data_IF_571677684756
#
_entry.id   IF_571677684756
#
_cell.length_a   1.000
_cell.length_b   1.000
_cell.length_c   1.000
_cell.angle_alpha   90.00
_cell.angle_beta   90.00
_cell.angle_gamma   90.00
#
_symmetry.space_group_name_H-M   'P 1'
#
loop_
_entity.id
_entity.type
_entity.pdbx_description
1 polymer ?
#
# COMPACT_ATOMS: atom_id res chain seq x y z
N UNK A 1 1.63 -9.97 -18.62
CA UNK A 1 2.32 -9.42 -17.33
C UNK A 1 1.10 -9.39 -16.63
N UNK A 2 0.54 -9.66 -15.28
CA UNK A 2 -0.50 -9.59 -14.46
C UNK A 2 -1.00 -9.04 -13.65
N UNK A 3 -1.76 -7.79 -14.56
CA UNK A 3 -1.94 -6.01 -13.89
C UNK A 3 -3.45 -7.05 -12.42
N UNK A 4 -2.43 -7.03 -11.56
CA UNK A 4 -2.95 -7.50 -10.12
C UNK A 4 -2.41 -6.11 -9.01
N UNK A 5 -3.54 -5.36 -8.52
CA UNK A 5 -4.94 -6.18 -8.36
C UNK A 5 -5.47 -6.18 -9.68
N UNK A 6 -6.78 -6.76 -9.70
CA UNK A 6 -7.58 -6.42 -10.97
C UNK A 6 -8.84 -5.37 -10.55
N UNK A 7 -8.29 -4.01 -11.30
CA UNK A 7 -9.00 -3.01 -11.18
C UNK A 7 -10.30 -2.66 -11.73
N UNK A 8 -11.01 -1.97 -10.38
CA UNK A 8 -12.79 -1.93 -11.10
C UNK A 8 -13.06 -1.63 -11.89
N UNK A 9 -14.40 -1.87 -12.64
CA UNK A 9 -14.63 -1.20 -13.82
C UNK A 9 -14.80 0.37 -13.91
N UNK A 10 -15.12 0.85 -12.76
CA UNK A 10 -15.56 1.98 -12.96
C UNK A 10 -14.37 3.23 -12.05
N UNK A 11 -12.95 2.67 -12.08
CA UNK A 11 -11.69 3.20 -11.63
C UNK A 11 -11.35 4.38 -12.04
N UNK A 12 -11.79 4.93 -13.31
CA UNK A 12 -11.60 6.40 -13.79
C UNK A 12 -12.62 7.05 -13.08
N UNK A 13 -14.09 6.88 -12.82
CA UNK A 13 -14.97 7.60 -11.80
C UNK A 13 -14.38 7.66 -10.74
N UNK A 14 -13.63 6.60 -10.27
CA UNK A 14 -13.51 6.96 -8.65
C UNK A 14 -12.09 7.98 -8.60
N UNK A 15 -11.58 7.64 -9.86
CA UNK A 15 -10.29 8.55 -9.95
C UNK A 15 -10.70 10.34 -10.16
N UNK A 16 -11.90 10.58 -10.26
CA UNK A 16 -11.81 12.27 -10.51
C UNK A 16 -11.88 12.90 -9.47
N UNK A 17 -11.09 13.77 -9.36
CA UNK A 17 -11.23 15.08 -10.96
C UNK A 17 -9.77 14.49 -11.63
N UNK A 18 -8.71 14.17 -11.10
CA UNK A 18 -7.97 13.48 -11.75
C UNK A 18 -7.11 12.25 -11.18
N UNK A 19 -6.54 11.22 -11.30
CA UNK A 19 -5.90 10.45 -10.64
C UNK A 19 -4.74 10.22 -9.59
N UNK A 20 -4.00 11.85 -9.62
CA UNK A 20 -3.27 12.47 -9.50
C UNK A 20 -3.86 13.25 -7.92
N UNK A 21 -4.44 13.94 -8.63
CA UNK A 21 -5.25 14.79 -7.30
C UNK A 21 -5.94 13.75 -6.66
N UNK A 22 -6.60 12.45 -6.62
CA UNK A 22 -6.67 11.95 -5.97
C UNK A 22 -5.69 11.02 -4.77
N UNK A 23 -4.55 10.84 -5.66
CA UNK A 23 -3.39 10.18 -4.41
C UNK A 23 -2.12 11.54 -4.05
N UNK A 24 -2.77 12.80 -4.05
CA UNK A 24 -1.87 13.65 -3.62
C UNK A 24 -2.59 13.97 -2.46
N UNK A 25 -4.32 13.62 -2.24
CA UNK A 25 -5.23 14.37 -1.31
C UNK A 25 -4.71 12.68 -0.29
N UNK A 26 -5.14 11.94 -0.88
CA UNK A 26 -4.30 10.40 0.15
C UNK A 26 -3.16 11.10 0.82
N UNK A 27 -1.96 11.38 0.22
CA UNK A 27 -0.77 11.60 0.36
C UNK A 27 -0.49 12.60 1.49
N UNK A 28 -1.50 13.69 1.36
CA UNK A 28 -1.50 14.38 2.75
C UNK A 28 -2.05 14.41 3.58
N UNK A 29 -3.07 13.56 3.69
CA UNK A 29 -3.74 12.81 5.00
C UNK A 29 -4.52 13.63 6.40
N UNK A 30 -4.71 14.92 5.52
CA UNK A 30 -5.36 15.79 6.41
C UNK A 30 -7.01 15.49 6.40
N UNK A 31 -6.98 14.53 7.42
CA UNK A 31 -8.30 13.81 7.85
C UNK A 31 -9.48 15.52 8.54
N UNK A 32 -8.85 16.25 8.95
CA UNK A 32 -9.37 17.53 9.16
C UNK A 32 -9.88 18.07 8.02
N UNK A 33 -9.24 17.99 6.60
CA UNK A 33 -9.51 18.98 5.68
C UNK A 33 -10.74 18.95 4.85
N UNK A 34 -11.32 19.69 4.53
CA UNK A 34 -12.18 19.77 3.81
C UNK A 34 -12.62 19.02 2.66
N UNK A 35 -11.05 19.17 1.88
CA UNK A 35 -10.64 18.38 0.32
C UNK A 35 -10.88 17.07 1.04
N UNK A 36 -9.94 16.32 1.81
CA UNK A 36 -9.68 15.22 2.20
C UNK A 36 -11.24 14.65 2.27
N UNK A 37 -12.32 15.01 3.18
CA UNK A 37 -13.63 14.95 3.40
C UNK A 37 -14.50 14.50 2.18
N UNK A 38 -14.31 15.55 1.70
CA UNK A 38 -15.12 15.58 0.15
C UNK A 38 -14.47 15.13 -0.81
N UNK A 39 -13.76 14.18 -1.29
CA UNK A 39 -12.84 13.17 -1.96
C UNK A 39 -13.01 11.70 -1.13
N UNK A 40 -13.22 11.70 0.26
CA UNK A 40 -13.38 10.20 0.82
C UNK A 40 -15.01 9.81 0.42
N UNK A 41 -15.69 10.89 0.85
CA UNK A 41 -17.84 10.74 0.62
C UNK A 41 -17.55 10.29 -0.39
N UNK A 42 -17.01 11.12 -1.74
CA UNK A 42 -17.31 11.02 -3.22
C UNK A 42 -16.16 9.68 -3.63
N UNK A 43 -15.61 9.23 -2.87
CA UNK A 43 -15.02 7.55 -3.40
C UNK A 43 -16.07 7.15 -2.60
N UNK A 44 -16.88 6.58 -1.33
CA UNK A 44 -17.51 5.93 -1.12
C UNK A 44 -18.61 5.81 -1.62
N UNK A 45 -19.63 6.83 -2.22
CA UNK A 45 -20.50 6.87 -3.23
C UNK A 45 -20.32 6.27 -4.47
N UNK A 46 -19.09 5.98 -4.71
CA UNK A 46 -18.89 6.11 -6.42
C UNK A 46 -18.27 4.47 -6.52
N UNK A 47 -17.57 3.96 -5.13
CA UNK A 47 -17.07 3.08 -5.79
C UNK A 47 -18.11 1.79 -4.59
N UNK A 48 -18.55 1.08 -5.50
CA UNK A 48 -19.82 -0.17 -5.25
C UNK A 48 -19.37 -1.15 -4.60
N UNK A 49 -18.25 -1.57 -4.52
CA UNK A 49 -17.77 -2.67 -4.06
C UNK A 49 -17.54 -2.65 -2.33
N UNK A 50 -17.31 -1.05 -2.04
CA UNK A 50 -16.54 -0.88 -0.65
C UNK A 50 -16.51 0.56 -0.76
N UNK A 51 -15.61 0.85 0.99
CA UNK A 51 -15.43 2.38 0.73
C UNK A 51 -13.95 3.13 0.33
N UNK A 52 -13.68 4.42 0.66
CA UNK A 52 -12.44 5.39 0.68
C UNK A 52 -11.34 4.07 1.31
N UNK A 53 -11.72 3.31 2.39
CA UNK A 53 -10.74 2.65 3.29
C UNK A 53 -10.11 1.01 2.26
N UNK A 54 -11.09 0.75 2.00
CA UNK A 54 -11.14 -0.92 0.85
C UNK A 54 -10.38 -0.36 -0.52
N UNK A 55 -10.51 0.81 -1.22
CA UNK A 55 -10.11 1.47 -2.26
C UNK A 55 -8.70 1.75 -2.02
N UNK A 56 -8.40 2.42 -0.75
CA UNK A 56 -7.31 2.32 -0.66
C UNK A 56 -6.34 1.72 -0.45
N UNK A 57 -6.85 0.51 0.38
CA UNK A 57 -5.74 -1.05 0.42
C UNK A 57 -5.67 -1.65 -0.74
N UNK A 58 -7.01 -1.94 -1.57
CA UNK A 58 -7.36 -2.82 -2.37
C UNK A 58 -6.18 -2.04 -3.90
N UNK A 59 -6.45 -1.13 -3.91
CA UNK A 59 -5.96 -0.14 -5.74
C UNK A 59 -4.93 0.70 -5.27
N UNK A 60 -5.04 1.53 -4.48
CA UNK A 60 -4.64 2.88 -4.50
C UNK A 60 -3.15 2.87 -4.59
N UNK A 61 -2.56 1.89 -2.90
CA UNK A 61 -1.25 1.46 -3.06
C UNK A 61 -0.23 0.97 -4.34
N UNK A 62 -1.02 0.48 -5.54
CA UNK A 62 -0.51 0.11 -6.71
C UNK A 62 -0.50 0.76 -7.68
N UNK A 63 -1.39 1.88 -7.88
CA UNK A 63 -1.66 2.77 -8.69
C UNK A 63 -0.43 3.60 -9.16
N UNK A 64 -0.13 3.46 -10.18
CA UNK A 64 1.25 4.89 -11.27
C UNK A 64 0.40 6.43 -10.65
N UNK A 65 0.28 6.90 -9.68
CA UNK A 65 -0.21 8.14 -9.50
C UNK A 65 0.77 9.47 -9.85
N UNK A 66 1.53 9.42 -10.20
CA UNK A 66 2.75 10.45 -11.10
C UNK A 66 3.52 9.81 -12.27
N UNK A 67 3.52 10.81 -13.16
CA UNK A 67 4.72 10.16 -14.50
C UNK A 67 5.84 9.49 -13.91
N UNK A 68 6.23 8.87 -14.70
CA UNK A 68 7.52 7.94 -14.60
C UNK A 68 7.91 7.15 -13.56
N UNK A 69 6.74 7.11 -12.20
CA UNK A 69 6.65 6.24 -10.94
C UNK A 69 6.14 5.21 -11.38
N UNK A 70 6.74 3.58 -10.76
CA UNK A 70 5.63 2.64 -10.99
C UNK A 70 4.31 2.38 -10.46
N UNK A 71 4.84 2.79 -8.91
CA UNK A 71 3.16 2.95 -7.84
C UNK A 71 3.24 3.52 -6.72
N UNK A 72 2.37 4.03 -6.29
CA UNK A 72 1.80 5.23 -5.20
C UNK A 72 2.79 4.61 -3.96
N UNK A 73 2.71 3.48 -3.21
CA UNK A 73 3.50 2.98 -2.36
C UNK A 73 4.99 2.85 -2.73
N UNK A 74 5.24 2.44 -3.28
CA UNK A 74 6.64 2.91 -3.45
C UNK A 74 8.07 4.25 -3.77
N UNK A 75 6.84 4.92 -4.69
CA UNK A 75 7.40 6.21 -4.58
C UNK A 75 6.99 7.40 -3.19
N UNK A 76 6.23 6.88 -2.21
CA UNK A 76 5.65 7.79 -0.90
C UNK A 76 6.59 7.12 -0.32
N UNK A 77 7.35 5.87 -0.30
CA UNK A 77 7.95 5.27 0.86
C UNK A 77 9.70 6.04 0.62
N UNK A 78 10.06 5.69 -0.84
CA UNK A 78 10.85 6.25 -1.11
C UNK A 78 11.63 7.87 -0.84
N UNK A 79 10.33 8.65 -1.09
CA UNK A 79 10.14 10.25 -0.93
C UNK A 79 10.05 10.67 0.73
N UNK A 80 9.15 10.16 1.66
CA UNK A 80 8.77 10.56 2.72
C UNK A 80 9.25 9.42 4.00
N UNK A 81 9.42 7.97 3.35
CA UNK A 81 9.91 7.12 4.35
C UNK A 81 8.86 6.36 4.56
N UNK A 82 8.76 5.59 5.66
CA UNK A 82 7.85 4.51 6.56
C UNK A 82 7.29 5.11 7.65
N UNK A 83 7.71 6.12 7.82
CA UNK A 83 6.92 6.81 8.95
C UNK A 83 5.98 7.82 8.38
N UNK A 84 6.13 8.53 7.52
CA UNK A 84 4.53 9.15 6.38
C UNK A 84 3.60 7.95 6.30
N UNK A 85 3.98 7.09 5.63
CA UNK A 85 3.15 5.61 5.07
C UNK A 85 2.64 5.25 5.63
N UNK A 86 2.85 4.58 7.08
CA UNK A 86 2.33 3.87 8.16
C UNK A 86 1.43 5.17 9.09
N UNK A 87 1.65 5.87 9.43
CA UNK A 87 1.76 6.67 10.38
C UNK A 87 0.75 7.36 9.90
N UNK A 88 1.16 8.78 9.00
CA UNK A 88 0.36 9.60 8.37
C UNK A 88 -0.94 8.85 7.41
N UNK A 89 -0.44 7.86 6.63
CA UNK A 89 -1.48 7.57 5.69
C UNK A 89 -2.03 6.57 5.81
N UNK A 90 -1.83 5.63 6.66
CA UNK A 90 -2.04 4.46 7.10
C UNK A 90 -3.07 4.84 8.47
N UNK A 91 -2.19 5.33 9.53
CA UNK A 91 -2.68 4.65 11.00
C UNK A 91 -3.97 5.78 11.17
N UNK A 92 -3.72 6.89 10.72
CA UNK A 92 -4.20 7.78 11.23
C UNK A 92 -5.36 8.20 10.57
N UNK A 93 -5.81 7.72 9.14
CA UNK A 93 -7.02 7.91 8.79
C UNK A 93 -7.92 6.84 9.02
N UNK A 94 -6.93 5.67 9.24
CA UNK A 94 -8.01 4.00 9.16
C UNK A 94 -7.87 3.46 10.26
N UNK A 95 -7.04 4.04 11.12
CA UNK A 95 -6.82 3.27 12.41
C UNK A 95 -5.38 1.94 12.86
N UNK A 96 -4.90 1.88 11.23
CA UNK A 96 -3.88 1.15 11.01
C UNK A 96 -3.52 1.25 10.09
N UNK A 97 -2.74 -0.27 9.70
CA UNK A 97 -2.21 -1.05 8.63
C UNK A 97 -3.27 -2.15 8.05
N UNK A 98 -3.45 -2.57 6.91
CA UNK A 98 -3.66 -3.87 6.44
C UNK A 98 -2.65 -4.70 5.98
N UNK A 99 -2.34 -5.89 7.00
CA UNK A 99 -1.14 -6.45 6.58
C UNK A 99 -0.89 -6.98 5.33
N UNK A 100 -2.58 -7.48 5.07
CA UNK A 100 -2.48 -8.40 3.96
C UNK A 100 -2.62 -7.16 2.26
N UNK A 101 -2.57 -6.17 2.72
CA UNK A 101 -2.63 -5.33 1.26
C UNK A 101 -1.35 -5.62 0.27
N UNK A 102 -1.47 -5.87 -0.66
CA UNK A 102 -0.57 -5.93 -1.63
C UNK A 102 -0.17 -4.48 -2.14
N UNK A 103 1.36 -4.44 -2.39
CA UNK A 103 2.39 -3.77 -2.70
C UNK A 103 2.93 -4.37 -3.28
N UNK A 104 4.23 -3.28 -4.27
CA UNK A 104 4.86 -3.57 -4.96
C UNK A 104 6.19 -2.49 -5.15
N UNK A 105 7.51 -3.17 -4.62
CA UNK A 105 8.67 -2.10 -4.47
C UNK A 105 9.55 -2.72 -5.23
N UNK A 106 10.55 -1.21 -5.52
CA UNK A 106 11.80 -2.03 -6.23
C UNK A 106 12.64 -1.47 -5.06
N UNK A 107 13.86 -2.95 -4.15
CA UNK A 107 14.63 -2.52 -3.38
C UNK A 107 16.08 -3.35 -4.41
N UNK A 108 17.22 -2.59 -3.84
CA UNK A 108 18.52 -3.85 -4.34
C UNK A 108 18.12 -4.25 -5.80
N UNK A 109 17.58 -3.58 -6.76
CA UNK A 109 17.99 -3.62 -8.28
C UNK A 109 16.34 -4.52 -8.47
N UNK A 110 15.77 -5.26 -7.28
CA UNK A 110 14.95 -6.06 -7.37
C UNK A 110 13.82 -6.08 -7.53
N UNK A 111 12.53 -6.23 -7.68
CA UNK A 111 11.30 -6.06 -7.29
C UNK A 111 10.43 -7.05 -5.93
N UNK A 112 9.93 -6.86 -5.44
CA UNK A 112 9.08 -7.46 -4.51
C UNK A 112 7.55 -7.20 -5.25
N UNK A 113 7.01 -8.07 -4.31
CA UNK A 113 5.49 -8.04 -4.90
C UNK A 113 4.65 -9.13 -3.64
N UNK A 114 3.66 -8.61 -3.51
CA UNK A 114 2.81 -9.29 -2.67
C UNK A 114 2.82 -8.59 -1.34
N UNK A 115 1.62 -9.59 -0.51
CA UNK A 115 0.83 -8.76 0.94
C UNK A 115 2.40 -7.81 2.08
N UNK A 116 1.79 -7.00 1.95
CA UNK A 116 3.13 -6.12 2.87
C UNK A 116 3.63 -6.62 3.90
N UNK A 117 3.01 -7.34 4.57
CA UNK A 117 3.70 -8.07 5.96
C UNK A 117 4.77 -8.96 5.25
N UNK A 118 4.08 -9.59 4.24
CA UNK A 118 5.22 -10.76 3.78
C UNK A 118 6.51 -10.09 2.88
N UNK A 119 6.59 -9.40 2.61
CA UNK A 119 7.35 -8.63 2.03
C UNK A 119 8.50 -7.82 2.49
N UNK A 120 7.62 -7.25 3.89
CA UNK A 120 8.88 -6.64 4.45
C UNK A 120 9.64 -7.61 5.35
N UNK A 121 8.77 -8.76 6.10
CA UNK A 121 9.79 -9.75 6.76
C UNK A 121 10.24 -10.54 5.51
N UNK A 122 10.09 -11.03 4.27
CA UNK A 122 11.24 -11.19 3.72
C UNK A 122 12.47 -10.30 3.47
N UNK A 123 12.19 -8.64 3.71
CA UNK A 123 13.59 -8.15 3.31
C UNK A 123 14.22 -7.77 4.44
N UNK A 124 13.36 -7.95 5.79
CA UNK A 124 14.17 -7.36 6.92
C UNK A 124 14.98 -8.84 7.09
N UNK A 125 14.59 -10.11 6.90
CA UNK A 125 15.40 -11.58 7.10
C UNK A 125 15.88 -11.66 6.13
N UNK A 126 16.07 -11.26 5.12
CA UNK A 126 17.60 -11.86 3.90
C UNK A 126 18.12 -10.68 3.62
N UNK A 127 17.59 -9.50 3.47
CA UNK A 127 18.21 -8.21 2.74
C UNK A 127 18.70 -7.34 4.38
N UNK A 128 18.81 -7.88 5.45
CA UNK A 128 19.13 -7.35 6.41
C UNK A 128 20.63 -6.20 6.84
N UNK A 129 21.09 -6.90 5.86
CA UNK A 129 22.72 -6.19 5.33
C UNK A 129 22.88 -5.26 4.40
N UNK A 130 21.67 -4.70 3.92
CA UNK A 130 21.28 -3.39 2.73
C UNK A 130 22.49 -2.64 3.30
N UNK A 131 22.55 -1.63 2.67
CA UNK A 131 23.81 -0.45 2.64
C UNK A 131 22.17 0.71 2.96
N UNK A 132 21.70 0.61 2.14
CA UNK A 132 21.01 1.88 1.96
C UNK A 132 19.06 1.63 2.32
N UNK A 133 18.61 0.37 2.22
CA UNK A 133 17.17 -0.18 2.74
C UNK A 133 17.22 -0.36 4.48
N UNK A 134 18.28 -0.64 4.56
CA UNK A 134 18.06 -1.87 5.90
C UNK A 134 17.00 -0.90 7.31
N UNK A 135 17.15 0.65 7.23
CA UNK A 135 16.08 1.17 8.32
C UNK A 135 14.99 1.22 7.47
N UNK A 136 14.87 1.14 6.54
CA UNK A 136 13.17 0.81 6.01
C UNK A 136 12.81 -0.29 6.20
N UNK A 137 13.62 -1.49 5.92
CA UNK A 137 12.95 -3.03 6.67
C UNK A 137 12.69 -3.02 7.63
N UNK A 138 14.05 -2.64 8.72
CA UNK A 138 13.43 -2.64 10.70
C UNK A 138 12.42 -1.54 10.28
N UNK A 139 12.11 -0.78 10.41
CA UNK A 139 11.11 0.20 10.79
C UNK A 139 9.80 0.05 10.20
N UNK A 140 9.90 -0.55 8.88
CA UNK A 140 8.14 -0.92 8.56
C UNK A 140 7.88 -2.47 9.54
N UNK A 141 8.73 -3.39 10.01
CA UNK A 141 8.77 -4.60 10.85
C UNK A 141 8.18 -4.32 11.84
N UNK A 142 9.04 -3.20 12.67
CA UNK A 142 8.82 -2.96 13.94
C UNK A 142 7.59 -2.47 14.44
N UNK A 143 6.61 -1.67 13.11
CA UNK A 143 5.31 -0.97 12.91
C UNK A 143 4.38 -2.33 13.06
N UNK A 144 4.34 -3.03 11.55
CA UNK A 144 3.70 -4.09 11.51
C UNK A 144 3.39 -5.13 12.52
N UNK A 145 4.41 -5.37 13.49
CA UNK A 145 4.47 -6.25 14.66
C UNK A 145 3.92 -5.62 15.48
N UNK A 146 3.55 -4.29 15.68
CA UNK A 146 2.78 -3.42 17.07
C UNK A 146 1.49 -3.68 16.41
N UNK A 147 0.59 -4.03 17.86
CA UNK A 147 -0.72 -3.89 17.35
C UNK A 147 -1.47 -2.63 17.43
N UNK A 148 -0.98 -1.80 17.64
CA UNK A 148 -1.65 -0.50 17.28
C UNK A 148 -1.43 0.02 16.28
N UNK A 149 -0.65 -0.89 15.32
CA UNK A 149 -0.34 -0.47 13.66
C UNK A 149 -1.48 -1.42 12.96
N UNK A 150 -1.55 -2.75 13.43
CA UNK A 150 -2.36 -3.58 12.64
C UNK A 150 -3.79 -3.55 12.51
N UNK A 151 -4.62 -3.55 11.16
CA UNK A 151 -5.95 -3.67 11.10
C UNK A 151 -6.03 -4.77 10.73
N UNK A 152 -5.71 -5.98 10.52
CA UNK A 152 -6.20 -7.15 10.64
C UNK A 152 -4.12 -8.08 10.79
N UNK A 153 -4.95 -9.13 11.07
CA UNK A 153 -3.65 -10.44 11.20
C UNK A 153 -2.71 -10.76 10.05
N UNK A 154 -1.74 -10.96 9.80
CA UNK A 154 -0.86 -11.24 8.97
C UNK A 154 -1.44 -12.61 8.34
N UNK A 155 -2.15 -13.11 7.34
CA UNK A 155 -2.68 -14.74 6.53
C UNK A 155 -1.07 -15.28 6.05
N UNK A 156 -1.34 -16.28 6.09
CA UNK A 156 -0.39 -16.97 5.57
C UNK A 156 -0.01 -17.27 4.06
N UNK A 157 1.06 -17.58 3.42
CA UNK A 157 0.74 -17.59 2.09
C UNK A 157 0.05 -18.91 1.98
N UNK A 158 -0.15 -19.78 2.53
CA UNK A 158 -1.42 -20.56 2.47
C UNK A 158 -3.25 -20.51 1.66
N UNK A 159 -2.99 -19.89 3.12
CA UNK A 159 -4.59 -18.47 3.16
C UNK A 159 -4.39 -17.31 1.81
N UNK A 160 -3.65 -16.85 1.86
CA UNK A 160 -3.52 -16.00 0.50
C UNK A 160 -3.75 -16.17 -0.66
N UNK A 161 -3.09 -17.91 -0.93
CA UNK A 161 -2.95 -18.72 -2.53
C UNK A 161 -4.17 -18.85 -2.57
N UNK A 162 -5.04 -19.31 -1.70
CA UNK A 162 -6.66 -19.98 -1.33
C UNK A 162 -7.42 -18.73 -1.87
N UNK A 163 -7.40 -17.93 -1.37
CA UNK A 163 -8.30 -16.44 -1.16
C UNK A 163 -8.03 -15.65 -2.70
N UNK A 164 -7.22 -15.53 -2.78
CA UNK A 164 -6.36 -14.86 -4.20
C UNK A 164 -5.27 -15.35 -4.73
N UNK A 165 -5.48 -16.54 -5.47
CA UNK A 165 -4.70 -17.44 -6.23
C UNK A 165 -4.25 -16.59 -7.37
N UNK A 166 -4.40 -15.58 -8.03
CA UNK A 166 -4.28 -14.77 -8.87
C UNK A 166 -2.94 -13.77 -8.50
N UNK A 167 -2.97 -13.61 -7.30
CA UNK A 167 -1.73 -12.08 -6.37
C UNK A 167 -0.65 -13.04 -6.67
N UNK A 168 -0.10 -11.99 -7.79
CA UNK A 168 1.38 -12.59 -7.09
C UNK A 168 2.27 -12.61 -6.08
N UNK A 169 2.84 -13.14 -6.24
CA UNK A 169 4.24 -12.93 -4.57
C UNK A 169 5.14 -13.36 -5.29
N UNK A 170 6.40 -12.32 -5.40
CA UNK A 170 7.42 -12.18 -5.75
C UNK A 170 8.82 -12.11 -4.72
N UNK A 171 9.43 -12.71 -3.79
CA UNK A 171 9.93 -12.69 -3.15
C UNK A 171 11.64 -13.48 -3.29
N UNK A 172 12.37 -12.53 -4.08
CA UNK A 172 13.88 -13.12 -4.90
C UNK A 172 14.47 -13.15 -3.96
N UNK A 173 15.65 -14.28 -3.72
CA UNK A 173 16.55 -14.44 -2.66
C UNK A 173 18.14 -13.41 -3.11
N UNK A 174 18.47 -12.92 -2.10
CA UNK A 174 19.41 -12.25 -2.27
C UNK A 174 20.64 -12.94 -3.38
#
# INVERSE_FOLDING_TARGET
MYDYPVLPENLDDILKPSKRAVCDTYQLSSVNSPIYKSLMERIDRVYKEGDHKDFFFKYLLTLDCYPFQENFFDTTVDAMGVSHMFSHMMRTPFGGVDTNAFIRIKREGKVFEGPIYLVYEHLEKYYKNSKIYKKEYYSAMRRLNHPSYRLTEPKSLSQIRREHPDMPISLPMP
#
